data_IF_963353479796
#
_entry.id   IF_963353479796
#
_cell.length_a   1.000
_cell.length_b   1.000
_cell.length_c   1.000
_cell.angle_alpha   90.00
_cell.angle_beta   90.00
_cell.angle_gamma   90.00
#
_symmetry.space_group_name_H-M   'P 1'
#
loop_
_entity.id
_entity.type
_entity.pdbx_description
1 polymer ?
#
# COMPACT_ATOMS: atom_id res chain seq x y z
N UNK A 1 9.75 8.20 11.07
CA UNK A 1 8.36 7.18 11.31
C UNK A 1 8.64 5.88 10.27
N UNK A 2 8.43 4.96 10.95
CA UNK A 2 8.87 3.51 10.68
C UNK A 2 7.38 3.05 9.95
N UNK A 3 7.40 2.84 8.87
CA UNK A 3 6.27 2.14 8.02
C UNK A 3 6.91 1.47 6.59
N UNK A 4 7.62 0.44 6.79
CA UNK A 4 8.47 -0.14 5.83
C UNK A 4 7.75 -0.61 4.75
N UNK A 5 7.28 -0.11 3.45
CA UNK A 5 6.84 -0.58 2.33
C UNK A 5 7.30 -1.28 1.05
N UNK A 6 6.71 -2.36 0.56
CA UNK A 6 7.95 -2.77 -0.79
C UNK A 6 6.64 -2.80 -1.57
N UNK A 7 7.06 -2.68 -3.13
CA UNK A 7 6.37 -2.68 -4.31
C UNK A 7 6.48 -2.99 -5.23
N UNK A 8 6.36 -3.76 -6.13
CA UNK A 8 6.34 -4.06 -7.83
C UNK A 8 5.08 -3.48 -8.72
N UNK A 9 5.65 -2.55 -10.01
CA UNK A 9 4.35 -2.71 -11.02
C UNK A 9 5.20 -3.19 -12.09
N UNK A 10 4.11 -3.57 -12.72
CA UNK A 10 3.95 -3.39 -14.52
C UNK A 10 3.38 -2.68 -15.08
N UNK A 11 3.27 -3.03 -16.28
CA UNK A 11 2.46 -2.39 -16.90
C UNK A 11 0.90 -2.01 -16.55
N UNK A 12 0.24 -2.84 -16.09
CA UNK A 12 -1.12 -3.18 -15.36
C UNK A 12 -1.48 -3.49 -14.52
N UNK A 13 -0.33 -4.07 -13.35
CA UNK A 13 -0.42 -4.03 -12.23
C UNK A 13 0.11 -3.10 -11.37
N UNK A 14 -0.11 -3.10 -9.65
CA UNK A 14 0.61 -2.32 -9.00
C UNK A 14 0.78 -3.34 -7.30
N UNK A 15 1.04 -4.13 -6.81
CA UNK A 15 1.27 -4.75 -5.34
C UNK A 15 2.29 -3.79 -4.64
N UNK A 16 1.16 -3.31 -3.84
CA UNK A 16 2.14 -3.53 -2.50
C UNK A 16 2.04 -4.18 -1.34
N UNK A 17 2.99 -3.94 -1.12
CA UNK A 17 3.07 -4.73 0.48
C UNK A 17 3.46 -4.01 1.91
N UNK A 18 2.39 -3.61 2.80
CA UNK A 18 2.90 -2.98 4.08
C UNK A 18 2.98 -3.46 4.88
N UNK A 19 4.17 -3.76 6.01
CA UNK A 19 5.25 -4.79 6.48
C UNK A 19 4.24 -4.45 7.63
N UNK A 20 3.93 -3.01 7.92
CA UNK A 20 3.72 -2.80 9.79
C UNK A 20 2.28 -2.41 9.56
N UNK A 21 1.75 -2.88 8.44
CA UNK A 21 -0.30 -2.92 8.16
C UNK A 21 -0.78 -2.26 9.28
N UNK A 22 -0.35 -2.91 11.03
CA UNK A 22 -1.21 -2.94 11.81
C UNK A 22 -1.34 -1.45 12.72
N UNK A 23 -0.08 -0.78 12.19
CA UNK A 23 0.23 0.80 12.75
C UNK A 23 -0.56 1.48 11.65
N UNK A 24 -0.96 2.70 12.11
CA UNK A 24 -1.42 4.00 11.38
C UNK A 24 -0.57 4.38 10.55
N UNK A 25 -1.09 4.82 9.83
CA UNK A 25 0.27 5.48 8.40
C UNK A 25 0.83 6.58 8.50
N UNK A 26 1.94 6.74 9.31
CA UNK A 26 3.13 7.90 9.97
C UNK A 26 2.61 8.89 9.04
N UNK A 27 1.67 9.72 8.98
CA UNK A 27 2.00 11.23 8.24
C UNK A 27 3.42 12.45 8.88
N UNK A 28 4.16 12.83 7.80
CA UNK A 28 4.83 13.50 8.15
C UNK A 28 3.84 15.27 9.15
N UNK A 29 4.91 15.98 9.80
CA UNK A 29 4.60 16.86 10.53
C UNK A 29 3.90 17.86 9.68
N UNK A 30 5.13 18.19 9.09
CA UNK A 30 4.71 19.51 7.88
C UNK A 30 3.94 18.89 7.38
N UNK A 31 3.77 17.83 6.67
CA UNK A 31 2.34 17.53 5.56
C UNK A 31 0.95 17.95 7.28
N UNK A 32 0.87 17.49 8.02
CA UNK A 32 0.02 17.81 9.23
C UNK A 32 -0.79 19.31 8.92
N UNK A 33 0.22 19.93 9.56
CA UNK A 33 -0.36 21.44 9.13
C UNK A 33 -0.14 21.86 7.94
N UNK A 34 -0.33 21.82 6.63
CA UNK A 34 -0.22 22.04 5.18
C UNK A 34 -2.03 22.08 5.48
N UNK A 35 -1.97 23.30 4.44
CA UNK A 35 -3.11 23.82 4.18
C UNK A 35 -4.72 22.63 3.49
N UNK A 36 -3.76 21.77 2.72
CA UNK A 36 -4.81 20.96 2.02
C UNK A 36 -5.21 19.92 3.16
N UNK A 37 -4.40 19.42 4.12
CA UNK A 37 -4.57 18.71 5.09
C UNK A 37 -5.60 19.18 6.27
N UNK A 38 -5.56 20.35 6.47
CA UNK A 38 -6.70 20.89 7.49
C UNK A 38 -7.99 20.72 6.95
N UNK A 39 -8.45 20.87 5.98
CA UNK A 39 -9.69 19.96 5.53
C UNK A 39 -10.12 18.35 5.71
N UNK A 40 -9.13 17.99 5.82
CA UNK A 40 -9.14 16.50 6.34
C UNK A 40 -9.59 16.05 7.66
N UNK A 41 -10.04 16.82 8.50
CA UNK A 41 -10.54 16.90 9.83
C UNK A 41 -11.73 16.96 10.33
N UNK A 42 -12.44 17.01 8.86
CA UNK A 42 -14.12 16.35 8.58
C UNK A 42 -14.47 15.03 8.64
N UNK A 43 -15.06 14.23 9.07
CA UNK A 43 -15.57 13.29 8.97
C UNK A 43 -16.18 12.70 7.70
N UNK A 44 -16.14 13.67 6.52
CA UNK A 44 -16.70 12.98 4.83
C UNK A 44 -15.08 13.21 4.07
N UNK A 45 -14.29 13.58 4.87
CA UNK A 45 -13.02 14.49 4.34
C UNK A 45 -12.41 13.38 3.28
N UNK A 46 -12.06 13.39 2.79
CA UNK A 46 -10.94 12.87 1.32
C UNK A 46 -10.15 13.13 0.58
N UNK A 47 -8.94 11.92 0.67
CA UNK A 47 -7.59 12.76 0.50
C UNK A 47 -7.97 12.18 -1.16
N UNK A 48 -8.22 12.99 -2.29
CA UNK A 48 -8.54 12.60 -3.55
C UNK A 48 -9.63 11.79 -3.23
N UNK A 49 -9.35 10.42 -4.07
CA UNK A 49 -10.57 9.68 -4.46
C UNK A 49 -10.93 8.66 -2.96
N UNK A 50 -10.20 8.70 -2.57
CA UNK A 50 -9.56 7.50 -0.91
C UNK A 50 -10.65 8.68 0.20
N UNK A 51 -10.87 7.82 1.73
CA UNK A 51 -11.09 8.25 2.42
C UNK A 51 -9.94 8.52 2.84
N UNK A 52 -9.92 9.33 4.25
CA UNK A 52 -9.03 9.68 5.19
C UNK A 52 -8.70 8.22 5.88
N UNK A 53 -9.82 7.17 6.87
CA UNK A 53 -9.44 6.51 7.06
C UNK A 53 -8.76 5.21 6.19
N UNK A 54 -8.88 5.25 4.76
CA UNK A 54 -8.36 3.93 4.07
C UNK A 54 -6.80 4.25 3.51
N UNK A 55 -6.45 5.79 3.56
CA UNK A 55 -5.59 5.99 4.18
C UNK A 55 -4.29 5.58 5.36
N UNK A 56 -5.41 6.43 6.44
CA UNK A 56 -4.30 5.84 7.69
C UNK A 56 -4.51 4.59 8.09
N UNK A 57 -4.96 3.42 7.61
CA UNK A 57 -5.65 2.11 7.85
C UNK A 57 -5.25 1.73 6.54
N UNK A 58 -4.11 1.03 6.26
CA UNK A 58 -4.23 0.60 4.88
C UNK A 58 -3.96 -1.39 5.00
N UNK A 59 -4.00 -1.83 4.77
CA UNK A 59 -4.10 -3.74 4.64
C UNK A 59 -3.05 -4.21 4.33
N UNK A 60 -2.26 -5.11 4.56
CA UNK A 60 -1.40 -5.55 4.59
C UNK A 60 -0.74 -5.97 2.93
N UNK A 61 -1.63 -5.94 2.20
CA UNK A 61 -1.67 -5.87 0.49
C UNK A 61 -2.45 -5.25 -0.32
N UNK A 62 -1.91 -4.48 -0.88
CA UNK A 62 -2.48 -3.78 -1.72
C UNK A 62 -2.34 -4.21 -3.46
N UNK A 63 -3.31 -4.28 -3.96
CA UNK A 63 -3.06 -4.57 -5.17
C UNK A 63 -3.96 -3.69 -6.10
N UNK A 64 -3.42 -3.14 -7.25
CA UNK A 64 -4.35 -2.07 -8.01
C UNK A 64 -4.40 -2.50 -9.64
N UNK A 65 -5.21 -2.70 -10.44
CA UNK A 65 -5.44 -2.75 -11.79
C UNK A 65 -5.31 -1.61 -12.46
N UNK A 66 -4.21 -0.33 -12.60
CA UNK A 66 -4.02 0.47 -13.50
C UNK A 66 -4.54 0.97 -14.32
N UNK A 67 -4.90 -0.35 -15.18
CA UNK A 67 -6.03 0.15 -16.99
C UNK A 67 -7.01 0.67 -16.25
N UNK A 68 -8.10 -0.52 -15.48
CA UNK A 68 -9.16 -0.23 -15.07
C UNK A 68 -9.28 0.94 -13.92
N UNK A 69 -8.74 1.22 -13.07
CA UNK A 69 -8.13 1.79 -11.71
C UNK A 69 -7.02 2.79 -11.79
N UNK A 70 -6.59 3.62 -12.91
CA UNK A 70 -5.44 4.22 -12.28
C UNK A 70 -5.44 5.21 -11.17
N UNK A 71 -6.45 5.21 -10.67
CA UNK A 71 -6.42 6.17 -9.01
C UNK A 71 -6.38 5.29 -7.65
N UNK A 72 -6.13 3.74 -8.30
CA UNK A 72 -5.23 3.30 -7.22
C UNK A 72 -6.70 3.09 -5.74
N UNK A 73 -7.81 3.26 -5.85
CA UNK A 73 -9.02 3.37 -4.96
C UNK A 73 -9.54 1.54 -4.76
N UNK A 74 -9.86 1.06 -5.63
CA UNK A 74 -10.24 -0.12 -5.19
C UNK A 74 -9.27 -1.45 -5.12
N UNK A 75 -8.96 -1.89 -4.35
CA UNK A 75 -8.08 -2.87 -3.93
C UNK A 75 -8.37 -4.35 -4.11
N UNK A 76 -7.74 -4.40 -4.75
CA UNK A 76 -8.42 -6.19 -5.50
C UNK A 76 -7.59 -7.01 -4.51
N UNK A 77 -6.57 -7.04 -3.66
CA UNK A 77 -5.76 -7.74 -2.35
C UNK A 77 -6.43 -9.29 -2.19
N UNK A 78 -7.64 -9.08 -1.90
CA UNK A 78 -8.73 -10.10 -1.45
C UNK A 78 -9.15 -10.67 -1.93
N UNK A 79 -9.60 -10.27 -3.46
CA UNK A 79 -10.29 -10.27 -4.27
C UNK A 79 -9.92 -12.12 -5.26
N UNK A 80 -10.24 -13.15 -5.41
CA UNK A 80 -9.57 -14.43 -5.15
C UNK A 80 -9.99 -14.47 -6.83
N UNK A 81 -10.36 -13.76 -7.87
CA UNK A 81 -10.36 -13.54 -8.94
C UNK A 81 -8.85 -13.48 -9.28
N UNK A 82 -8.38 -12.71 -8.64
CA UNK A 82 -6.59 -11.62 -8.88
C UNK A 82 -5.60 -13.05 -8.10
N UNK A 83 -5.86 -13.40 -6.90
CA UNK A 83 -5.42 -14.59 -6.29
C UNK A 83 -3.88 -14.98 -6.79
N UNK A 84 -3.83 -15.12 -8.35
CA UNK A 84 -2.44 -15.50 -8.90
C UNK A 84 -2.03 -14.70 -9.26
N UNK A 85 -2.47 -13.65 -9.65
CA UNK A 85 -1.57 -11.85 -10.08
C UNK A 85 -1.27 -11.42 -8.45
N UNK A 86 -1.56 -11.42 -7.43
CA UNK A 86 -1.00 -11.18 -6.15
C UNK A 86 0.21 -12.35 -5.93
N UNK A 87 -0.15 -13.73 -6.06
CA UNK A 87 1.04 -14.30 -6.04
C UNK A 87 2.01 -14.57 -6.76
N UNK A 88 1.91 -13.96 -8.07
CA UNK A 88 3.29 -13.72 -8.79
C UNK A 88 4.12 -12.60 -8.31
N UNK A 89 3.28 -11.54 -7.91
CA UNK A 89 3.67 -10.28 -7.80
C UNK A 89 4.72 -10.36 -6.42
N UNK A 90 4.02 -11.05 -5.59
CA UNK A 90 4.65 -11.13 -3.90
C UNK A 90 6.29 -12.29 -4.37
N UNK A 91 5.89 -12.97 -5.49
CA UNK A 91 7.20 -13.85 -5.85
C UNK A 91 8.12 -12.88 -6.50
N UNK A 92 7.76 -11.39 -6.99
CA UNK A 92 8.87 -10.24 -7.95
C UNK A 92 9.37 -9.74 -7.01
N UNK A 93 8.58 -9.59 -5.74
CA UNK A 93 8.59 -8.87 -4.44
C UNK A 93 10.34 -9.16 -3.56
N UNK A 94 9.82 -10.54 -3.48
CA UNK A 94 10.48 -11.29 -2.64
C UNK A 94 11.94 -11.83 -3.66
N UNK A 95 11.67 -11.71 -4.83
CA UNK A 95 13.24 -12.13 -5.49
C UNK A 95 14.04 -10.54 -5.67
N UNK A 96 13.61 -9.46 -6.16
CA UNK A 96 14.05 -8.14 -5.41
C UNK A 96 14.74 -8.03 -4.13
N UNK A 97 14.00 -8.23 -3.05
CA UNK A 97 14.45 -8.22 -1.82
C UNK A 97 15.56 -9.47 -1.51
N UNK A 98 15.37 -10.46 -1.82
CA UNK A 98 16.49 -11.53 -1.91
C UNK A 98 17.89 -11.15 -2.90
N UNK A 99 17.82 -10.36 -4.02
CA UNK A 99 18.70 -9.70 -5.51
C UNK A 99 19.32 -8.77 -3.93
N UNK A 100 18.40 -7.88 -3.41
CA UNK A 100 19.52 -6.80 -2.80
C UNK A 100 19.81 -6.96 -1.62
N UNK A 101 19.66 -8.00 -0.95
CA UNK A 101 19.89 -8.26 0.40
C UNK A 101 18.76 -7.43 1.43
N UNK A 102 18.18 -7.49 1.00
CA UNK A 102 17.15 -6.88 1.97
C UNK A 102 16.72 -6.86 3.11
N UNK A 103 16.95 -6.18 4.22
CA UNK A 103 17.06 -7.17 5.49
C UNK A 103 15.50 -7.41 6.38
N UNK A 104 14.39 -6.49 5.30
CA UNK A 104 13.16 -6.72 5.40
C UNK A 104 12.43 -8.02 5.21
N UNK A 105 13.52 -8.72 4.12
CA UNK A 105 12.55 -10.29 3.74
C UNK A 105 12.50 -11.00 4.47
N UNK A 106 13.10 -11.16 5.97
CA UNK A 106 12.89 -11.89 7.01
C UNK A 106 11.44 -11.72 7.81
N UNK A 107 10.48 -10.60 7.02
CA UNK A 107 9.36 -10.37 8.03
C UNK A 107 8.50 -11.24 6.99
N UNK A 108 8.64 -11.92 5.97
CA UNK A 108 8.15 -13.28 5.37
C UNK A 108 7.72 -14.52 6.31
N UNK A 109 8.61 -14.43 6.73
CA UNK A 109 8.85 -15.94 8.18
C UNK A 109 8.23 -15.75 9.46
N UNK A 110 7.36 -14.37 9.42
CA UNK A 110 7.05 -14.36 11.51
C UNK A 110 5.66 -13.65 10.75
N UNK A 111 5.07 -14.46 9.61
CA UNK A 111 3.91 -13.65 9.26
C UNK A 111 2.98 -15.07 9.13
#
# INVERSE_FOLDING_TARGET
MYYPTRMVRTRRFKLLYNIAHELTFPFAEDLLYASSWDRSAEPSARFGRRSVEALMHRPKFELYDLQADPNEVSNLADDPAYAQVKAQLIDKVKAFQTRTRDPWLRKWDFQ
#
